data_IF_553622916298
#
_entry.id   IF_553622916298
#
_cell.length_a   1.000
_cell.length_b   1.000
_cell.length_c   1.000
_cell.angle_alpha   90.00
_cell.angle_beta   90.00
_cell.angle_gamma   90.00
#
_symmetry.space_group_name_H-M   'P 1'
#
loop_
_entity.id
_entity.type
_entity.pdbx_description
1 polymer ?
#
# COMPACT_ATOMS: atom_id res chain seq x y z
N UNK A 1 30.03 -37.49 59.43
CA UNK A 1 29.45 -35.71 60.17
C UNK A 1 30.67 -34.61 59.37
N UNK A 2 30.15 -33.71 59.49
CA UNK A 2 31.01 -32.79 58.56
C UNK A 2 31.53 -32.57 56.97
N UNK A 3 30.58 -32.55 56.21
CA UNK A 3 31.04 -31.72 55.05
C UNK A 3 31.13 -30.37 55.58
N UNK A 4 32.28 -29.85 55.88
CA UNK A 4 32.89 -28.88 55.93
C UNK A 4 34.06 -27.78 55.97
N UNK A 5 34.07 -27.03 55.30
CA UNK A 5 35.44 -25.74 55.00
C UNK A 5 36.65 -26.77 54.35
N UNK A 6 36.63 -27.45 52.73
CA UNK A 6 37.45 -26.79 52.07
C UNK A 6 37.54 -26.71 50.96
N UNK A 7 36.48 -25.89 50.51
CA UNK A 7 36.05 -24.99 49.51
C UNK A 7 35.80 -23.78 49.48
N UNK A 8 36.53 -23.27 50.29
CA UNK A 8 36.68 -21.52 50.89
C UNK A 8 37.91 -20.99 50.65
N UNK A 9 39.05 -21.60 49.97
CA UNK A 9 39.88 -21.40 49.69
C UNK A 9 40.62 -21.02 47.73
N UNK A 10 40.07 -20.86 47.36
CA UNK A 10 40.34 -20.62 45.83
C UNK A 10 39.68 -19.63 45.67
N UNK A 11 39.85 -18.63 46.30
CA UNK A 11 39.65 -16.71 46.11
C UNK A 11 40.83 -16.21 45.44
N UNK A 12 40.69 -15.73 44.07
CA UNK A 12 41.70 -14.49 43.66
C UNK A 12 42.67 -15.73 42.80
N UNK A 13 42.10 -16.25 41.10
CA UNK A 13 42.61 -15.94 40.42
C UNK A 13 41.42 -16.59 39.18
N UNK A 14 40.55 -15.72 38.45
CA UNK A 14 39.70 -15.97 37.75
C UNK A 14 39.05 -14.38 37.74
N UNK A 15 39.69 -13.68 37.96
CA UNK A 15 38.89 -12.31 37.77
C UNK A 15 39.42 -11.95 36.21
N UNK A 16 38.61 -11.98 34.99
CA UNK A 16 38.92 -11.50 33.35
C UNK A 16 38.21 -13.06 32.90
N UNK A 17 36.69 -12.28 32.43
CA UNK A 17 35.88 -13.13 31.82
C UNK A 17 35.03 -12.96 31.53
N UNK A 18 33.66 -12.18 32.03
CA UNK A 18 32.37 -12.07 32.07
C UNK A 18 31.78 -10.32 31.75
N UNK A 19 31.90 -9.90 30.60
CA UNK A 19 31.15 -8.82 30.39
C UNK A 19 31.61 -8.59 29.16
N UNK A 20 31.51 -9.43 27.88
CA UNK A 20 30.89 -9.25 26.13
C UNK A 20 29.63 -10.23 26.36
N UNK A 21 29.06 -9.79 26.54
CA UNK A 21 27.82 -10.18 25.98
C UNK A 21 27.51 -8.79 25.37
N UNK A 22 27.71 -8.39 24.24
CA UNK A 22 27.66 -7.01 23.18
C UNK A 22 25.71 -6.63 23.75
N UNK A 23 25.62 -5.84 24.24
CA UNK A 23 23.86 -5.13 23.95
C UNK A 23 24.17 -4.77 22.35
N UNK A 24 23.71 -5.99 21.54
CA UNK A 24 23.32 -5.35 20.26
C UNK A 24 22.03 -4.32 20.56
N UNK A 25 22.35 -3.24 19.76
CA UNK A 25 21.65 -2.05 20.56
C UNK A 25 20.14 -2.30 20.14
N UNK A 26 19.11 -1.45 20.93
CA UNK A 26 17.76 -1.55 20.26
C UNK A 26 17.81 -1.10 18.97
N UNK A 27 18.59 -0.09 18.42
CA UNK A 27 18.80 0.12 17.33
C UNK A 27 19.12 -0.62 16.27
N UNK A 28 19.95 -1.45 17.10
CA UNK A 28 20.14 -2.44 15.66
C UNK A 28 19.26 -3.77 15.34
N UNK A 29 18.79 -3.97 16.70
CA UNK A 29 17.17 -4.83 16.43
C UNK A 29 15.97 -4.65 15.45
N UNK A 30 15.72 -3.40 16.14
CA UNK A 30 14.72 -2.23 14.98
C UNK A 30 15.11 -2.03 13.57
N UNK A 31 16.86 -1.71 13.32
CA UNK A 31 17.17 -1.64 11.76
C UNK A 31 16.87 -2.81 11.18
N UNK A 32 17.01 -4.11 11.95
CA UNK A 32 17.04 -5.48 11.09
C UNK A 32 15.46 -5.83 11.14
N UNK A 33 14.49 -5.46 12.09
CA UNK A 33 13.19 -5.42 12.08
C UNK A 33 12.72 -4.61 10.82
N UNK A 34 12.94 -3.51 10.70
CA UNK A 34 12.60 -2.43 9.56
C UNK A 34 13.19 -2.74 8.27
N UNK A 35 14.55 -3.32 8.31
CA UNK A 35 14.93 -3.67 7.13
C UNK A 35 13.97 -5.26 6.37
N UNK A 36 13.95 -5.78 7.54
CA UNK A 36 13.06 -6.97 7.30
C UNK A 36 11.70 -6.53 6.97
N UNK A 37 10.96 -5.70 7.17
CA UNK A 37 9.88 -4.88 6.60
C UNK A 37 9.65 -4.52 5.49
N UNK A 38 10.81 -3.78 5.31
CA UNK A 38 11.21 -2.94 4.00
C UNK A 38 11.58 -4.18 3.06
N UNK A 39 12.47 -5.11 2.97
CA UNK A 39 12.63 -6.16 2.28
C UNK A 39 10.94 -7.31 2.02
N UNK A 40 10.25 -7.65 2.93
CA UNK A 40 9.15 -7.79 2.86
C UNK A 40 8.13 -7.21 2.13
N UNK A 41 7.74 -5.95 2.47
CA UNK A 41 7.32 -4.98 1.05
C UNK A 41 7.59 -4.56 -0.21
N UNK A 42 9.27 -4.96 -0.37
CA UNK A 42 9.63 -4.92 -1.85
C UNK A 42 9.25 -6.58 -2.31
N UNK A 43 9.58 -7.61 -1.38
CA UNK A 43 9.06 -9.12 -1.76
C UNK A 43 7.84 -9.16 -2.51
N UNK A 44 7.24 -8.20 -1.02
CA UNK A 44 5.42 -8.49 -1.75
C UNK A 44 5.24 -7.73 -3.07
N UNK A 45 5.94 -6.52 -3.19
CA UNK A 45 5.90 -5.63 -4.86
C UNK A 45 6.49 -6.82 -5.62
N UNK A 46 6.62 -8.22 -5.39
CA UNK A 46 7.52 -8.63 -6.60
C UNK A 46 6.23 -10.24 -6.84
N UNK A 47 5.16 -10.35 -6.27
CA UNK A 47 3.89 -10.90 -6.54
C UNK A 47 3.02 -10.68 -7.19
N UNK A 48 3.40 -11.75 -8.46
CA UNK A 48 2.40 -11.60 -9.90
C UNK A 48 1.16 -11.92 -9.41
N UNK A 49 0.36 -10.63 -9.53
CA UNK A 49 -1.07 -10.18 -9.58
C UNK A 49 -2.01 -11.67 -10.27
N UNK A 50 -2.59 -12.24 -9.52
CA UNK A 50 -3.26 -13.67 -10.09
C UNK A 50 -4.91 -12.81 -10.45
N UNK A 51 -5.05 -11.82 -10.70
CA UNK A 51 -6.68 -11.56 -11.12
C UNK A 51 -6.68 -10.17 -11.37
N UNK A 52 -7.20 -9.40 -12.40
CA UNK A 52 -7.16 -7.95 -12.90
C UNK A 52 -8.78 -7.64 -12.78
N UNK A 53 -8.46 -6.72 -13.27
CA UNK A 53 -10.17 -5.78 -13.16
C UNK A 53 -10.37 -6.01 -14.54
N UNK A 54 -11.31 -6.38 -15.13
CA UNK A 54 -12.17 -6.97 -16.60
C UNK A 54 -13.17 -7.31 -16.17
N UNK A 55 -14.19 -6.82 -17.49
CA UNK A 55 -15.51 -7.45 -17.53
C UNK A 55 -16.25 -8.50 -17.56
N UNK A 56 -16.64 -8.73 -16.35
CA UNK A 56 -18.11 -9.82 -16.12
C UNK A 56 -18.35 -10.56 -17.21
N UNK A 57 -18.81 -9.55 -18.00
CA UNK A 57 -19.29 -10.37 -19.43
C UNK A 57 -18.56 -10.80 -20.08
N UNK A 58 -17.52 -10.19 -20.55
CA UNK A 58 -16.14 -10.63 -21.19
C UNK A 58 -16.01 -12.23 -20.78
N UNK A 59 -15.59 -12.04 -19.70
CA UNK A 59 -15.08 -13.68 -18.90
C UNK A 59 -15.89 -14.51 -19.29
N UNK A 60 -16.98 -14.14 -19.27
CA UNK A 60 -18.37 -15.11 -19.71
C UNK A 60 -18.38 -15.78 -20.57
N UNK A 61 -17.90 -15.11 -21.47
CA UNK A 61 -17.99 -15.18 -23.24
C UNK A 61 -17.14 -16.13 -23.58
N UNK A 62 -15.63 -15.60 -22.94
CA UNK A 62 -14.92 -16.51 -22.41
C UNK A 62 -14.49 -17.57 -22.50
N UNK A 63 -15.29 -18.47 -20.87
CA UNK A 63 -15.70 -19.28 -20.20
C UNK A 63 -16.49 -20.49 -21.11
N UNK A 64 -17.98 -19.68 -21.71
CA UNK A 64 -19.00 -20.10 -22.52
C UNK A 64 -17.94 -20.62 -23.90
N UNK A 65 -16.72 -20.17 -24.48
CA UNK A 65 -15.86 -20.28 -25.90
C UNK A 65 -14.78 -20.93 -25.13
N UNK A 66 -14.80 -21.53 -24.23
CA UNK A 66 -13.65 -21.99 -23.61
C UNK A 66 -12.78 -23.20 -24.40
N UNK A 67 -13.39 -24.13 -25.04
CA UNK A 67 -12.92 -25.51 -25.96
C UNK A 67 -12.73 -24.75 -27.11
N UNK A 68 -12.88 -23.25 -27.95
CA UNK A 68 -12.35 -22.73 -28.64
C UNK A 68 -11.03 -21.53 -28.32
N UNK A 69 -10.65 -21.65 -27.37
CA UNK A 69 -9.55 -20.94 -26.77
C UNK A 69 -8.22 -21.82 -26.59
N UNK A 70 -7.49 -22.05 -27.25
CA UNK A 70 -6.24 -22.64 -27.30
C UNK A 70 -4.97 -21.37 -27.32
N UNK A 71 -5.39 -20.27 -27.81
CA UNK A 71 -4.23 -19.40 -27.60
C UNK A 71 -4.75 -18.08 -26.86
N UNK A 72 -3.56 -16.84 -26.76
CA UNK A 72 -4.02 -15.66 -26.76
C UNK A 72 -4.50 -14.68 -27.93
N UNK A 73 -4.64 -15.24 -29.23
CA UNK A 73 -5.15 -14.59 -30.70
C UNK A 73 -6.53 -14.99 -30.50
N UNK A 74 -7.29 -16.21 -30.03
CA UNK A 74 -8.11 -16.46 -29.47
C UNK A 74 -9.17 -15.74 -28.92
N UNK A 75 -8.54 -15.18 -27.57
CA UNK A 75 -9.13 -14.48 -26.71
C UNK A 75 -9.54 -13.22 -27.39
N UNK A 76 -7.97 -12.09 -27.83
CA UNK A 76 -8.48 -10.86 -29.03
C UNK A 76 -9.74 -10.89 -29.92
N UNK A 77 -10.29 -12.27 -30.55
CA UNK A 77 -10.74 -12.27 -31.42
C UNK A 77 -12.24 -12.40 -30.75
N UNK A 78 -12.65 -13.03 -29.32
CA UNK A 78 -13.66 -13.62 -28.97
C UNK A 78 -14.28 -11.99 -27.68
N UNK A 79 -13.25 -11.32 -27.34
CA UNK A 79 -13.53 -10.25 -27.16
C UNK A 79 -13.53 -8.95 -27.39
N UNK A 80 -13.00 -8.98 -28.25
CA UNK A 80 -12.64 -7.90 -29.50
C UNK A 80 -11.63 -6.83 -28.42
N UNK A 81 -10.64 -7.09 -28.55
CA UNK A 81 -9.07 -6.51 -27.71
C UNK A 81 -8.00 -6.70 -28.24
N UNK A 82 -7.83 -5.60 -28.67
CA UNK A 82 -6.67 -5.24 -29.50
C UNK A 82 -5.22 -5.12 -28.81
N UNK A 83 -5.25 -4.83 -27.91
CA UNK A 83 -3.93 -4.51 -26.94
C UNK A 83 -3.18 -6.17 -26.50
N UNK A 84 -1.95 -6.26 -26.59
CA UNK A 84 -1.25 -7.30 -26.13
C UNK A 84 -1.42 -7.56 -24.44
N UNK A 85 -1.48 -6.37 -24.05
CA UNK A 85 -1.88 -6.26 -22.82
C UNK A 85 -3.05 -6.55 -22.06
N UNK A 86 -3.79 -6.19 -22.80
CA UNK A 86 -5.32 -5.93 -22.47
C UNK A 86 -5.88 -7.82 -22.38
N UNK A 87 -5.40 -8.61 -23.38
CA UNK A 87 -5.46 -9.96 -23.92
C UNK A 87 -4.89 -10.75 -22.69
N UNK A 88 -3.77 -10.39 -21.99
CA UNK A 88 -3.04 -11.03 -21.26
C UNK A 88 -3.49 -10.85 -19.72
N UNK A 89 -4.01 -9.91 -19.64
CA UNK A 89 -5.13 -9.20 -18.39
C UNK A 89 -6.41 -10.32 -18.45
N UNK A 90 -7.25 -11.03 -19.88
CA UNK A 90 -8.23 -11.68 -19.68
C UNK A 90 -7.28 -13.21 -19.72
N UNK A 91 -6.85 -13.57 -19.93
CA UNK A 91 -6.14 -14.16 -20.34
C UNK A 91 -5.72 -15.26 -19.09
N UNK A 92 -4.73 -14.72 -18.00
CA UNK A 92 -4.31 -14.52 -16.85
C UNK A 92 -5.98 -14.99 -15.86
N UNK A 93 -6.80 -13.71 -16.17
CA UNK A 93 -7.90 -13.72 -14.93
C UNK A 93 -8.50 -14.67 -15.65
N UNK A 94 -8.59 -15.69 -16.73
CA UNK A 94 -9.61 -16.25 -16.97
C UNK A 94 -8.73 -17.63 -16.65
N UNK A 95 -8.16 -18.16 -16.95
CA UNK A 95 -7.25 -19.09 -16.27
C UNK A 95 -7.09 -19.07 -14.31
N UNK A 96 -7.18 -18.25 -13.85
CA UNK A 96 -7.89 -17.91 -12.40
C UNK A 96 -9.42 -18.46 -12.59
N UNK A 97 -10.05 -17.75 -12.86
CA UNK A 97 -11.24 -18.38 -12.79
C UNK A 97 -11.88 -19.88 -13.44
N UNK A 98 -11.10 -20.65 -14.07
CA UNK A 98 -11.23 -21.98 -14.37
C UNK A 98 -11.15 -22.90 -13.52
N UNK A 99 -10.11 -22.64 -13.01
CA UNK A 99 -9.43 -23.39 -11.95
C UNK A 99 -10.57 -23.59 -10.68
N UNK A 100 -11.96 -22.83 -10.67
CA UNK A 100 -12.54 -22.32 -9.41
C UNK A 100 -13.95 -22.65 -10.18
N UNK A 101 -14.13 -22.20 -11.68
CA UNK A 101 -15.50 -22.43 -12.31
C UNK A 101 -15.36 -23.42 -13.44
N UNK A 102 -15.45 -24.37 -13.84
CA UNK A 102 -15.07 -25.61 -14.58
C UNK A 102 -16.75 -25.15 -15.71
N UNK A 103 -17.54 -25.02 -15.31
CA UNK A 103 -18.49 -24.21 -16.38
C UNK A 103 -19.65 -24.12 -15.45
N UNK A 104 -20.58 -22.68 -16.26
CA UNK A 104 -21.94 -22.26 -15.84
C UNK A 104 -22.83 -22.07 -17.22
N UNK A 105 -24.35 -22.61 -16.35
CA UNK A 105 -25.47 -22.89 -17.59
C UNK A 105 -25.58 -21.66 -18.18
N UNK A 106 -25.83 -20.18 -17.92
CA UNK A 106 -25.99 -19.41 -17.45
C UNK A 106 -24.99 -18.14 -17.03
N UNK A 107 -25.49 -16.32 -17.71
CA UNK A 107 -24.57 -15.65 -16.98
C UNK A 107 -25.01 -15.22 -15.46
N UNK A 108 -26.55 -15.45 -15.37
CA UNK A 108 -26.48 -15.38 -13.82
C UNK A 108 -25.88 -16.46 -12.86
N UNK A 109 -25.98 -17.67 -13.84
CA UNK A 109 -25.64 -18.89 -12.46
C UNK A 109 -23.82 -18.48 -12.38
N UNK A 110 -23.47 -18.37 -13.70
CA UNK A 110 -22.01 -17.50 -14.02
C UNK A 110 -21.51 -16.56 -12.58
N UNK A 111 -22.35 -15.48 -12.29
CA UNK A 111 -22.49 -14.04 -11.47
C UNK A 111 -22.67 -14.91 -10.35
N UNK A 112 -23.34 -15.90 -9.65
CA UNK A 112 -23.61 -16.59 -8.28
C UNK A 112 -22.26 -17.12 -8.06
N UNK A 113 -21.89 -18.12 -9.03
CA UNK A 113 -20.55 -19.04 -8.69
C UNK A 113 -19.64 -18.01 -8.00
N UNK A 114 -19.43 -16.62 -9.23
CA UNK A 114 -18.22 -16.05 -9.29
C UNK A 114 -18.13 -14.77 -7.63
N UNK A 115 -19.28 -15.20 -7.16
CA UNK A 115 -19.79 -14.03 -6.35
C UNK A 115 -19.52 -15.39 -4.91
N UNK A 116 -20.20 -16.13 -5.20
CA UNK A 116 -19.60 -17.63 -3.95
C UNK A 116 -18.00 -17.29 -4.04
N UNK A 117 -17.34 -17.75 -4.35
CA UNK A 117 -16.00 -17.97 -4.83
C UNK A 117 -15.18 -16.48 -4.22
N UNK A 118 -15.09 -15.66 -5.14
CA UNK A 118 -14.74 -14.18 -4.31
C UNK A 118 -14.85 -13.78 -2.98
N UNK A 119 -16.02 -13.99 -2.34
CA UNK A 119 -16.25 -13.97 -1.23
C UNK A 119 -15.71 -14.53 0.01
N UNK A 120 -15.73 -16.04 -0.49
CA UNK A 120 -15.03 -17.18 0.42
C UNK A 120 -13.73 -17.55 0.19
N UNK A 121 -12.93 -17.25 -0.61
CA UNK A 121 -11.50 -17.10 -0.93
C UNK A 121 -11.10 -15.67 -0.10
N UNK A 122 -11.46 -14.61 -0.59
CA UNK A 122 -11.08 -13.30 -0.23
C UNK A 122 -11.52 -13.05 1.24
N UNK A 123 -12.16 -13.63 1.98
CA UNK A 123 -13.19 -13.20 2.96
C UNK A 123 -13.21 -12.25 2.48
N UNK A 124 -14.23 -11.56 2.01
CA UNK A 124 -14.70 -9.97 1.54
C UNK A 124 -15.71 -9.73 2.37
N UNK A 125 -16.47 -10.80 2.93
CA UNK A 125 -17.77 -10.07 3.88
C UNK A 125 -17.03 -9.74 4.74
N UNK A 126 -15.84 -9.96 5.47
CA UNK A 126 -15.40 -9.45 6.98
C UNK A 126 -14.76 -8.52 6.78
N UNK A 127 -13.94 -8.42 5.08
CA UNK A 127 -13.40 -7.07 5.33
C UNK A 127 -14.13 -6.34 4.75
N UNK A 128 -15.01 -5.98 4.07
CA UNK A 128 -16.23 -4.96 3.88
C UNK A 128 -17.13 -4.63 5.04
N UNK A 129 -17.11 -5.29 6.06
CA UNK A 129 -17.44 -4.99 7.86
C UNK A 129 -16.66 -4.54 8.50
N UNK A 130 -15.31 -5.11 8.51
CA UNK A 130 -14.34 -3.92 9.34
C UNK A 130 -14.22 -3.10 8.24
N UNK A 131 -14.46 -1.93 6.98
CA UNK A 131 -14.10 -1.25 6.39
C UNK A 131 -15.75 -0.34 6.64
N UNK A 132 -16.89 -0.87 7.10
CA UNK A 132 -17.68 0.18 7.90
C UNK A 132 -17.61 0.19 8.77
N UNK A 133 -17.13 -0.73 10.15
CA UNK A 133 -17.18 -0.13 11.84
C UNK A 133 -16.19 0.81 11.59
N UNK A 134 -15.04 0.97 10.76
CA UNK A 134 -13.78 1.77 10.83
C UNK A 134 -14.32 2.67 10.14
N UNK A 135 -15.15 2.96 9.73
CA UNK A 135 -16.28 4.17 8.23
C UNK A 135 -14.92 4.81 7.41
N UNK A 136 -13.73 3.73 6.67
CA UNK A 136 -13.03 3.83 5.91
C UNK A 136 -14.12 3.95 4.42
N UNK A 137 -13.18 4.59 3.56
CA UNK A 137 -13.90 4.50 2.55
C UNK A 137 -14.12 3.46 1.37
N UNK A 138 -15.02 3.13 0.48
CA UNK A 138 -14.91 2.19 -0.52
C UNK A 138 -14.20 1.56 -1.57
N UNK A 139 -12.56 1.96 -1.42
CA UNK A 139 -11.76 2.35 -2.44
C UNK A 139 -10.50 1.30 -2.28
N UNK A 140 -9.65 0.61 -3.41
CA UNK A 140 -9.12 -0.11 -3.41
C UNK A 140 -7.94 -0.18 -2.48
N UNK A 141 -7.78 0.90 -2.25
CA UNK A 141 -6.17 0.94 -1.17
C UNK A 141 -6.80 0.64 0.22
N UNK A 142 -7.77 1.20 0.67
CA UNK A 142 -8.95 0.64 1.74
C UNK A 142 -9.14 -0.71 2.27
N UNK A 143 -9.64 -1.21 1.34
CA UNK A 143 -9.38 -2.69 0.94
C UNK A 143 -8.41 -3.30 1.30
N UNK A 144 -7.21 -3.20 0.39
CA UNK A 144 -6.12 -3.82 0.64
C UNK A 144 -5.34 -3.85 1.74
N UNK A 145 -5.45 -2.91 2.44
CA UNK A 145 -4.89 -2.30 3.74
C UNK A 145 -5.57 -3.25 4.92
N UNK A 146 -7.13 -3.44 4.88
CA UNK A 146 -8.28 -4.19 5.69
C UNK A 146 -7.40 -5.26 5.37
N UNK A 147 -7.28 -5.72 4.46
CA UNK A 147 -7.36 -7.66 3.90
C UNK A 147 -5.73 -8.01 4.45
N UNK A 148 -4.98 -6.87 4.22
CA UNK A 148 -3.47 -6.89 4.81
C UNK A 148 -3.67 -7.03 6.43
N UNK A 149 -4.26 -6.66 7.22
CA UNK A 149 -4.13 -6.39 8.41
C UNK A 149 -5.45 -8.22 8.79
N UNK A 150 -6.04 -8.27 7.73
CA UNK A 150 -6.81 -10.11 7.96
C UNK A 150 -5.77 -11.38 7.39
N UNK A 151 -4.48 -10.95 7.46
CA UNK A 151 -3.50 -12.01 6.78
C UNK A 151 -3.95 -12.18 5.66
N UNK A 152 -4.79 -11.22 5.15
CA UNK A 152 -5.02 -11.54 3.65
C UNK A 152 -4.01 -10.90 2.70
N UNK A 153 -3.20 -11.59 1.70
CA UNK A 153 -2.05 -10.84 0.74
C UNK A 153 -2.43 -11.29 -0.30
N UNK A 154 -3.02 -9.53 -0.81
CA UNK A 154 -3.79 -9.19 -1.88
C UNK A 154 -2.77 -7.80 -2.24
N UNK A 155 -2.48 -7.77 -3.72
CA UNK A 155 -2.29 -6.49 -4.21
C UNK A 155 -2.97 -5.77 -4.79
N UNK A 156 -2.84 -4.43 -4.77
CA UNK A 156 -3.52 -3.28 -5.36
C UNK A 156 -4.37 -3.53 -6.55
N UNK A 157 -4.00 -4.12 -7.34
CA UNK A 157 -4.33 -4.53 -8.51
C UNK A 157 -5.45 -5.65 -8.03
N UNK A 158 -4.65 -6.34 -7.52
CA UNK A 158 -6.11 -7.63 -6.85
C UNK A 158 -7.54 -6.80 -6.29
N UNK A 159 -7.03 -6.18 -5.37
CA UNK A 159 -8.33 -5.18 -4.44
C UNK A 159 -8.99 -4.53 -5.69
N UNK A 160 -8.55 -3.70 -6.75
CA UNK A 160 -8.76 -2.95 -7.94
C UNK A 160 -10.00 -4.24 -8.59
N UNK A 161 -9.62 -5.41 -9.04
CA UNK A 161 -10.10 -6.31 -9.62
C UNK A 161 -11.47 -6.17 -8.63
N UNK A 162 -11.65 -7.00 -7.74
CA UNK A 162 -12.52 -7.10 -6.41
C UNK A 162 -13.68 -6.38 -6.30
N UNK A 163 -13.23 -5.45 -5.86
CA UNK A 163 -13.69 -3.97 -5.64
C UNK A 163 -14.22 -3.81 -7.00
N UNK A 164 -14.24 -3.75 -8.27
CA UNK A 164 -14.59 -3.72 -9.43
C UNK A 164 -15.77 -4.88 -9.86
N UNK A 165 -15.11 -5.83 -9.76
CA UNK A 165 -16.32 -7.02 -9.66
C UNK A 165 -17.41 -7.05 -8.60
N UNK A 166 -17.03 -6.47 -7.52
CA UNK A 166 -18.02 -6.58 -6.42
C UNK A 166 -19.43 -5.51 -6.72
N UNK A 167 -18.72 -4.36 -7.44
CA UNK A 167 -19.80 -3.51 -8.16
C UNK A 167 -20.22 -3.71 -9.54
N UNK A 168 -20.01 -4.46 -10.27
CA UNK A 168 -20.33 -5.22 -11.64
C UNK A 168 -21.47 -6.68 -11.24
N UNK A 169 -21.70 -6.82 -10.19
CA UNK A 169 -22.12 -8.04 -9.31
C UNK A 169 -23.23 -6.94 -8.35
N UNK A 170 -23.44 -5.93 -8.51
CA UNK A 170 -24.46 -5.45 -7.36
C UNK A 170 -23.92 -6.21 -6.07
N UNK A 171 -22.57 -6.72 -5.73
CA UNK A 171 -22.10 -7.14 -3.95
C UNK A 171 -22.40 -6.29 -3.46
N UNK A 172 -22.15 -4.49 -3.48
CA UNK A 172 -22.03 -3.36 -2.82
C UNK A 172 -22.67 -2.56 -3.49
N UNK A 173 -23.65 -1.74 -2.49
CA UNK A 173 -24.50 -0.29 -2.63
C UNK A 173 -24.01 0.66 -2.08
N UNK A 174 -23.48 1.68 -2.76
CA UNK A 174 -22.57 3.07 -2.40
C UNK A 174 -23.88 3.69 -1.70
N UNK A 175 -23.69 4.23 -0.68
CA UNK A 175 -24.30 5.29 -0.36
C UNK A 175 -23.20 6.87 -0.21
N UNK A 176 -23.91 7.76 -1.06
CA UNK A 176 -22.92 9.13 -0.72
C UNK A 176 -23.28 9.77 0.25
N UNK A 177 -22.09 9.34 1.34
CA UNK A 177 -22.39 10.22 2.53
C UNK A 177 -21.46 12.03 2.43
N UNK A 178 -22.67 12.62 2.68
CA UNK A 178 -21.19 14.45 2.80
C UNK A 178 -20.61 14.22 4.27
N UNK A 179 -19.03 14.51 3.62
CA UNK A 179 -18.30 14.78 5.05
C UNK A 179 -18.40 16.28 5.03
N UNK A 180 -18.40 16.79 6.30
CA UNK A 180 -17.66 18.17 6.41
C UNK A 180 -16.56 18.88 6.85
N UNK A 181 -15.80 19.15 5.84
CA UNK A 181 -14.62 19.73 6.33
C UNK A 181 -14.27 21.06 6.35
N UNK A 182 -13.76 22.00 7.55
CA UNK A 182 -13.97 23.20 8.37
C UNK A 182 -12.87 23.77 7.82
N UNK A 183 -11.36 22.73 7.09
CA UNK A 183 -10.25 23.23 6.83
C UNK A 183 -9.57 23.48 5.40
N UNK A 184 -8.91 24.16 4.68
CA UNK A 184 -8.12 23.40 4.10
C UNK A 184 -7.24 22.26 4.12
N UNK A 185 -6.70 21.72 5.33
CA UNK A 185 -5.81 20.75 5.33
C UNK A 185 -6.93 19.37 5.53
N UNK A 186 -8.01 19.57 6.21
CA UNK A 186 -8.63 18.71 5.88
C UNK A 186 -9.53 18.23 4.67
N UNK A 187 -9.73 19.20 4.01
CA UNK A 187 -10.33 19.08 2.64
C UNK A 187 -9.04 18.27 1.27
N UNK A 188 -7.79 18.94 1.89
CA UNK A 188 -6.56 17.62 1.21
C UNK A 188 -6.41 16.48 1.53
N UNK A 189 -6.57 16.30 3.07
CA UNK A 189 -6.73 15.22 3.30
C UNK A 189 -7.80 14.38 3.54
N UNK A 190 -9.07 14.62 3.43
CA UNK A 190 -10.33 13.76 2.72
C UNK A 190 -10.12 13.37 1.31
N UNK A 191 -9.92 14.34 0.45
CA UNK A 191 -9.48 14.16 -0.74
C UNK A 191 -8.77 12.85 -1.09
N UNK A 192 -7.35 12.71 -0.22
CA UNK A 192 -6.74 11.51 -0.33
C UNK A 192 -7.59 10.51 0.27
N UNK A 193 -7.74 10.65 1.14
CA UNK A 193 -8.56 9.78 1.76
C UNK A 193 -9.62 9.06 1.05
N UNK A 194 -10.69 9.80 0.64
CA UNK A 194 -11.53 9.36 -0.83
C UNK A 194 -11.08 8.95 -1.82
N UNK A 195 -9.72 9.43 -1.92
CA UNK A 195 -9.32 8.82 -3.56
C UNK A 195 -8.28 7.15 -3.36
N UNK A 196 -7.83 7.08 -1.91
CA UNK A 196 -6.74 5.92 -1.34
C UNK A 196 -5.46 6.52 -1.61
N UNK A 197 -5.20 6.74 -2.88
CA UNK A 197 -4.07 7.73 -3.85
C UNK A 197 -4.37 8.98 -4.86
N UNK A 198 -3.37 9.70 -4.41
CA UNK A 198 -2.98 10.96 -5.65
C UNK A 198 -1.90 11.37 -6.00
N UNK A 199 -1.87 11.87 -7.12
CA UNK A 199 -0.42 12.67 -7.15
C UNK A 199 -0.64 14.00 -6.63
N UNK A 200 0.66 14.31 -6.31
CA UNK A 200 1.05 15.95 -5.93
C UNK A 200 0.78 16.87 -6.82
N UNK A 201 0.82 16.68 -8.00
CA UNK A 201 0.42 17.81 -9.11
C UNK A 201 -1.40 17.74 -9.09
N UNK A 202 -1.66 16.74 -9.07
CA UNK A 202 -3.35 16.73 -9.07
C UNK A 202 -3.91 17.17 -7.96
N UNK A 203 -3.32 17.78 -6.52
CA UNK A 203 -3.50 18.26 -5.41
C UNK A 203 -3.01 19.44 -5.74
N UNK A 204 -2.20 20.27 -5.95
CA UNK A 204 -1.50 21.55 -6.37
C UNK A 204 -2.25 22.36 -7.26
N UNK A 205 -2.84 21.30 -8.23
CA UNK A 205 -3.33 21.81 -9.56
C UNK A 205 -5.21 22.58 -8.84
N UNK A 206 -5.75 21.54 -7.82
CA UNK A 206 -6.79 21.99 -7.08
C UNK A 206 -6.44 22.59 -6.12
N UNK A 207 -5.65 22.85 -5.33
CA UNK A 207 -5.57 23.38 -3.69
C UNK A 207 -4.28 24.32 -3.41
N UNK A 208 -3.41 24.97 -5.08
CA UNK A 208 -2.80 26.00 -4.96
C UNK A 208 -1.14 25.05 -4.55
N UNK A 209 -0.36 26.14 -4.36
CA UNK A 209 0.98 25.76 -3.95
C UNK A 209 1.33 25.42 -2.56
N UNK A 210 0.15 26.54 -1.44
CA UNK A 210 0.81 25.82 -0.18
C UNK A 210 0.03 24.29 0.29
N UNK A 211 -0.22 23.30 -1.08
CA UNK A 211 -0.38 22.01 -0.31
C UNK A 211 0.96 21.54 -0.07
N UNK A 212 2.00 21.86 -0.51
CA UNK A 212 3.05 21.01 -0.23
C UNK A 212 3.43 21.38 1.38
N UNK A 213 3.54 22.46 2.16
CA UNK A 213 2.94 22.49 3.68
C UNK A 213 2.31 21.28 4.16
N UNK A 214 0.84 21.43 3.18
CA UNK A 214 0.12 21.06 4.18
C UNK A 214 0.64 18.95 3.98
N UNK A 215 1.20 19.15 2.67
CA UNK A 215 1.57 17.08 2.58
C UNK A 215 2.81 17.02 3.40
N UNK A 216 3.55 17.55 3.79
CA UNK A 216 4.70 17.35 4.76
C UNK A 216 3.99 17.67 6.13
N UNK A 217 3.46 18.03 6.66
CA UNK A 217 2.75 18.43 7.77
C UNK A 217 1.86 16.63 8.06
N UNK A 218 0.91 16.65 7.41
CA UNK A 218 -0.14 15.57 7.27
C UNK A 218 0.80 14.00 7.38
N UNK A 219 2.09 14.35 6.64
CA UNK A 219 2.91 13.15 6.42
C UNK A 219 4.05 12.94 8.01
N UNK A 220 3.96 14.11 8.53
CA UNK A 220 4.73 14.30 9.46
C UNK A 220 4.17 13.60 10.76
N UNK A 221 2.81 13.69 10.61
CA UNK A 221 1.45 13.17 11.63
C UNK A 221 1.13 11.87 11.09
N UNK A 222 1.73 11.09 10.62
CA UNK A 222 1.36 9.84 9.84
C UNK A 222 0.07 9.25 9.21
N UNK A 223 -0.36 10.29 9.07
CA UNK A 223 -1.93 10.50 8.26
C UNK A 223 -1.99 9.82 6.97
N UNK A 224 -0.84 10.95 6.07
CA UNK A 224 -0.39 10.00 4.86
C UNK A 224 0.88 9.58 4.79
N UNK A 225 1.31 8.71 3.66
CA UNK A 225 2.55 8.14 3.07
C UNK A 225 2.64 9.00 2.21
N UNK A 226 4.27 9.38 1.44
CA UNK A 226 4.84 9.90 0.37
C UNK A 226 5.51 9.37 0.37
N UNK A 227 6.11 8.01 -0.30
CA UNK A 227 7.15 6.86 -0.01
C UNK A 227 8.45 8.32 -0.79
N UNK A 228 8.53 9.21 -1.40
CA UNK A 228 9.40 9.56 -2.02
C UNK A 228 10.28 10.68 -0.84
N UNK A 229 9.70 10.79 0.03
CA UNK A 229 10.14 11.87 1.25
C UNK A 229 10.34 10.18 2.27
N UNK A 230 10.29 9.41 2.47
CA UNK A 230 10.80 8.82 3.46
C UNK A 230 12.27 8.55 4.02
N UNK A 231 12.73 8.61 3.08
CA UNK A 231 14.58 8.72 2.92
C UNK A 231 14.89 10.31 3.54
N UNK A 232 14.20 10.90 3.50
CA UNK A 232 14.35 12.53 4.27
C UNK A 232 13.83 12.51 5.36
N UNK A 233 13.30 11.54 6.14
CA UNK A 233 11.95 11.91 7.53
C UNK A 233 12.54 12.59 8.44
N UNK A 234 13.81 12.56 8.92
CA UNK A 234 14.63 13.08 10.10
C UNK A 234 14.49 14.78 9.75
N UNK A 235 15.43 14.61 8.54
CA UNK A 235 15.40 16.30 8.18
C UNK A 235 14.42 16.90 8.05
N UNK A 236 13.14 16.28 7.45
CA UNK A 236 11.93 17.12 6.96
C UNK A 236 11.42 17.40 8.13
N UNK A 237 10.88 16.32 9.78
CA UNK A 237 10.54 16.82 10.96
C UNK A 237 11.23 17.78 11.63
N UNK A 238 12.44 17.97 11.46
CA UNK A 238 12.87 19.31 12.23
C UNK A 238 13.17 20.42 11.51
N UNK A 239 12.56 20.33 10.42
CA UNK A 239 12.78 21.59 9.57
C UNK A 239 11.30 22.69 10.03
N UNK A 240 11.94 24.13 10.15
CA UNK A 240 11.13 24.73 10.19
C UNK A 240 10.45 25.55 8.74
N UNK A 241 11.24 25.79 8.29
CA UNK A 241 11.36 26.30 6.89
C UNK A 241 11.69 25.02 5.64
N UNK A 242 10.47 24.35 4.94
CA UNK A 242 11.00 23.81 3.49
C UNK A 242 11.88 24.53 2.62
N UNK A 243 11.65 25.77 2.68
CA UNK A 243 12.65 26.35 1.57
C UNK A 243 14.33 26.66 1.93
N UNK A 244 14.14 26.41 3.62
CA UNK A 244 16.38 26.87 3.44
C UNK A 244 16.60 25.15 4.52
N UNK A 245 16.46 24.59 3.94
CA UNK A 245 17.18 23.34 4.61
C UNK A 245 18.76 23.13 4.31
N UNK A 246 19.44 22.20 5.01
CA UNK A 246 20.79 21.88 4.97
C UNK A 246 21.26 21.78 3.65
N UNK A 247 22.45 22.30 3.36
CA UNK A 247 22.79 21.83 1.62
C UNK A 247 22.77 20.69 1.37
N UNK A 248 23.14 19.86 -0.06
CA UNK A 248 23.79 18.77 -0.11
C UNK A 248 22.88 17.82 -0.27
N UNK A 249 21.37 18.31 0.30
CA UNK A 249 20.68 17.61 -0.28
C UNK A 249 20.04 16.84 -1.89
N UNK A 250 20.84 15.70 -1.78
CA UNK A 250 20.79 15.57 -3.42
C UNK A 250 19.63 14.54 -3.72
N UNK A 251 18.51 14.82 -5.00
CA UNK A 251 18.24 13.97 -5.94
C UNK A 251 16.90 14.97 -6.28
N UNK A 252 15.42 14.16 -6.57
CA UNK A 252 14.56 14.50 -7.24
C UNK A 252 14.05 15.77 -6.70
N UNK A 253 13.58 15.36 -5.23
CA UNK A 253 12.93 15.74 -4.61
C UNK A 253 13.38 17.59 -3.68
N UNK A 254 15.16 18.01 -4.29
CA UNK A 254 15.24 18.96 -3.60
C UNK A 254 16.45 19.85 -4.85
N UNK A 255 16.08 20.99 -5.12
CA UNK A 255 16.60 22.04 -5.72
C UNK A 255 17.70 22.89 -4.45
N UNK A 256 19.00 23.50 -4.78
CA UNK A 256 19.69 23.86 -4.23
C UNK A 256 20.03 25.41 -5.17
N UNK A 257 20.03 26.11 -3.87
CA UNK A 257 20.33 27.48 -4.33
C UNK A 257 21.18 28.40 -3.20
N UNK A 258 22.06 29.32 -3.91
CA UNK A 258 22.19 30.60 -2.49
C UNK A 258 21.73 31.48 -2.19
N UNK A 259 21.70 31.88 -1.18
CA UNK A 259 21.23 32.93 -0.98
C UNK A 259 22.43 34.47 -1.36
N UNK A 260 21.78 35.24 -1.98
CA UNK A 260 22.11 36.17 -2.62
C UNK A 260 23.01 37.43 -1.53
N UNK A 261 21.93 37.51 -0.12
CA UNK A 261 22.74 38.45 0.78
C UNK A 261 23.43 38.19 1.44
N UNK A 262 23.55 37.06 2.04
CA UNK A 262 24.07 35.88 3.09
C UNK A 262 25.16 35.41 2.37
N UNK A 263 25.39 34.62 1.03
CA UNK A 263 26.30 33.57 0.21
C UNK A 263 25.66 32.81 0.55
N UNK A 264 25.22 31.71 1.97
CA UNK A 264 24.88 30.63 2.18
C UNK A 264 24.24 29.72 1.35
N UNK A 265 24.45 28.38 1.37
CA UNK A 265 23.96 27.50 0.16
C UNK A 265 22.82 27.05 0.74
N UNK A 266 21.88 26.94 0.37
CA UNK A 266 20.60 26.11 1.17
C UNK A 266 19.61 24.86 0.07
N UNK A 267 19.08 24.20 0.51
CA UNK A 267 18.37 23.08 -0.46
C UNK A 267 16.61 23.71 0.16
N UNK A 268 15.77 23.42 -1.27
CA UNK A 268 14.50 24.16 -1.00
C UNK A 268 13.59 22.38 -1.44
N UNK A 269 12.76 22.33 -0.69
CA UNK A 269 12.10 21.09 -0.84
C UNK A 269 10.93 21.30 -2.56
N UNK A 270 11.12 20.55 -3.23
CA UNK A 270 10.69 20.20 -4.36
C UNK A 270 9.32 18.62 -4.51
N UNK A 271 8.28 18.56 -4.61
CA UNK A 271 7.97 17.41 -4.49
C UNK A 271 7.53 17.36 -6.58
N UNK A 272 7.43 16.32 -6.92
CA UNK A 272 7.75 16.20 -8.39
C UNK A 272 5.95 16.31 -8.54
N UNK A 273 5.63 16.86 -9.52
CA UNK A 273 4.23 16.46 -10.03
C UNK A 273 3.61 14.89 -9.41
N UNK A 274 4.49 14.30 -9.69
CA UNK A 274 3.93 12.59 -10.14
C UNK A 274 4.31 11.97 -9.22
N UNK A 275 5.17 12.34 -8.12
CA UNK A 275 5.20 11.82 -6.56
C UNK A 275 3.78 11.57 -6.12
N UNK A 276 3.33 9.81 -5.53
CA UNK A 276 2.16 9.25 -5.00
C UNK A 276 2.00 9.76 -3.74
N UNK A 277 0.33 10.02 -3.63
CA UNK A 277 0.94 10.30 -2.19
C UNK A 277 -0.67 9.08 -1.29
N UNK A 278 -0.56 8.65 -0.40
CA UNK A 278 -1.57 7.80 -0.12
C UNK A 278 -1.58 7.86 0.74
N UNK A 279 -3.02 7.52 1.49
CA UNK A 279 -4.16 7.50 2.19
C UNK A 279 -3.27 6.76 3.42
N UNK A 280 -3.06 6.71 4.61
CA UNK A 280 -3.33 5.69 5.66
C UNK A 280 -4.16 5.91 6.42
N UNK A 281 -4.70 4.77 6.90
CA UNK A 281 -5.81 4.75 7.62
C UNK A 281 -5.29 4.01 8.97
N UNK A 282 -4.28 3.48 9.01
CA UNK A 282 -4.02 3.13 10.39
C UNK A 282 -2.72 3.51 10.96
N UNK A 283 -2.71 3.45 11.98
CA UNK A 283 -0.89 3.50 12.45
C UNK A 283 -0.11 2.07 12.83
N UNK A 284 0.91 2.05 11.71
CA UNK A 284 1.31 0.98 11.68
C UNK A 284 2.38 0.43 12.83
N UNK A 285 1.97 1.85 13.71
CA UNK A 285 2.20 1.40 15.15
C UNK A 285 0.95 1.25 16.29
N UNK A 286 0.62 0.17 16.65
CA UNK A 286 -0.88 0.02 16.99
C UNK A 286 -1.14 0.45 18.67
N UNK A 287 -2.46 1.18 18.94
CA UNK A 287 -2.54 1.43 20.03
C UNK A 287 -2.81 0.39 20.58
#
# INVERSE_FOLDING_TARGET
MKKEADILGAKIKNGKRNAQIGSRSASEVLAKFLFSLIELNNVMSKRKSKIFKTDIRKLYKLLVKKSKIGSREDISKVIDVKSKRGVETYYNTLQWILKRIKEAKSFDDFCEKLCSVILKEFKLKDAINEMFERKLPINPSSLQQVMKLKGIKVTLTEAKALLGWMKSLDMIVERKIPVLSSSLKDRVLEEIRSKGAITYGSLARKYGDGVRELIVDLWNRDLIAVPALDEYREILREANDLDRLPPGLGGRLFSSWQDRITGELYSELVIPKRAKILARWFDEFGS
#
